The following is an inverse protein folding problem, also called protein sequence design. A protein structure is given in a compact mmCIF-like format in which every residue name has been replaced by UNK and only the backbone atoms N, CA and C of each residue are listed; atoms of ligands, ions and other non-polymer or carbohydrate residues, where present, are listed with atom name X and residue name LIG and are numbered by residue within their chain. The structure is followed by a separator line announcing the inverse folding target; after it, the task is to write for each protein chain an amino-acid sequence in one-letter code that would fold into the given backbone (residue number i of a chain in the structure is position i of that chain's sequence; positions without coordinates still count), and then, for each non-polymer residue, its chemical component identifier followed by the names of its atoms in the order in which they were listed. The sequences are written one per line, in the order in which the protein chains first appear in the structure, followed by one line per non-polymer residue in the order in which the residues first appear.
data_IF_406596844055
#
_entry.id   IF_406596844055
#
_cell.length_a   1.000
_cell.length_b   1.000
_cell.length_c   1.000
_cell.angle_alpha   90.00
_cell.angle_beta   90.00
_cell.angle_gamma   90.00
#
_symmetry.space_group_name_H-M   'P 1'
#
loop_
_entity.id
_entity.type
_entity.pdbx_description
1 polymer ?
#
# COMPACT_ATOMS: atom_id res chain seq x y z
N UNK A 1 -0.34 6.22 -7.28
CA UNK A 1 1.37 6.15 -7.86
C UNK A 1 1.85 6.45 -7.04
N UNK A 2 2.95 6.02 -7.06
CA UNK A 2 4.23 6.38 -6.29
C UNK A 2 4.91 7.45 -7.22
N UNK A 3 5.11 8.77 -6.53
CA UNK A 3 5.18 9.92 -7.44
C UNK A 3 6.68 9.99 -6.74
N UNK A 4 7.42 9.57 -5.36
CA UNK A 4 8.46 9.66 -4.86
C UNK A 4 9.39 8.61 -3.90
N UNK A 5 10.04 8.23 -4.13
CA UNK A 5 10.79 7.20 -3.64
C UNK A 5 12.64 8.19 -3.07
N UNK A 6 12.76 8.27 -1.95
CA UNK A 6 14.05 8.90 -1.79
C UNK A 6 14.83 8.15 -0.38
N UNK A 7 16.16 8.39 -0.43
CA UNK A 7 16.64 8.10 0.68
C UNK A 7 17.27 9.24 1.60
N UNK A 8 16.93 9.49 2.93
CA UNK A 8 17.15 10.26 3.90
C UNK A 8 19.10 10.36 4.21
N UNK A 9 19.44 11.90 4.47
CA UNK A 9 20.86 11.62 4.89
C UNK A 9 21.25 11.03 5.72
N UNK A 10 20.10 10.56 7.02
CA UNK A 10 20.24 9.67 7.91
C UNK A 10 19.66 7.95 8.14
N UNK A 11 19.79 8.10 6.92
CA UNK A 11 19.61 6.53 6.22
C UNK A 11 17.71 6.17 6.50
N UNK A 12 16.83 7.30 6.10
CA UNK A 12 15.90 6.59 6.52
C UNK A 12 15.23 6.80 5.03
N UNK A 13 13.82 6.26 4.89
CA UNK A 13 13.20 5.99 3.53
C UNK A 13 12.07 7.36 3.69
N UNK A 14 11.65 7.90 2.13
CA UNK A 14 10.33 9.12 2.26
C UNK A 14 9.85 8.54 0.65
N UNK A 15 8.66 7.98 1.31
CA UNK A 15 7.83 7.68 -0.02
C UNK A 15 6.91 8.74 0.00
N UNK A 16 6.32 9.20 -1.51
CA UNK A 16 5.03 9.81 -1.41
C UNK A 16 4.13 8.82 -2.59
N UNK A 17 2.76 8.76 -2.38
CA UNK A 17 1.77 8.07 -2.62
C UNK A 17 0.25 8.96 -3.07
N UNK A 18 0.26 8.99 -4.40
CA UNK A 18 -1.19 9.87 -4.09
C UNK A 18 -2.29 8.71 -4.91
N UNK A 19 -3.26 8.40 -4.03
CA UNK A 19 -3.90 7.33 -4.51
C UNK A 19 -5.14 8.02 -5.30
N UNK A 20 -4.74 7.59 -6.32
CA UNK A 20 -5.38 7.74 -7.69
C UNK A 20 -6.70 6.72 -8.07
N UNK A 21 -5.81 4.91 -8.00
CA UNK A 21 -6.45 3.97 -7.77
C UNK A 21 -7.80 3.56 -7.15
N UNK A 22 -8.82 2.62 -7.48
CA UNK A 22 -9.92 2.34 -7.23
C UNK A 22 -9.42 1.13 -5.95
N UNK A 23 -9.97 0.71 -5.19
CA UNK A 23 -10.10 -0.26 -4.56
C UNK A 23 -9.39 -2.10 -5.11
N UNK A 24 -10.11 -2.29 -6.52
CA UNK A 24 -9.77 -3.44 -7.15
C UNK A 24 -8.29 -3.66 -7.92
N UNK A 25 -7.98 -1.86 -8.33
CA UNK A 25 -6.54 -1.35 -8.62
C UNK A 25 -5.63 -1.37 -7.79
N UNK A 26 -6.10 -1.70 -6.78
CA UNK A 26 -4.75 -1.77 -5.50
C UNK A 26 -4.57 -2.93 -5.07
N UNK A 27 -5.51 -3.99 -4.59
CA UNK A 27 -5.56 -5.12 -4.75
C UNK A 27 -4.89 -6.22 -5.91
N UNK A 28 -4.66 -5.70 -6.90
CA UNK A 28 -3.77 -6.12 -8.43
C UNK A 28 -2.50 -5.47 -7.96
N UNK A 29 -2.01 -4.71 -7.21
CA UNK A 29 -0.63 -3.61 -7.33
C UNK A 29 0.03 -4.65 -5.78
N UNK A 30 -0.67 -5.73 -5.09
CA UNK A 30 -0.45 -6.24 -3.55
C UNK A 30 0.59 -7.49 -4.52
N UNK A 31 1.60 -7.68 -3.07
CA UNK A 31 2.27 -9.33 -3.98
C UNK A 31 1.24 -9.98 -3.96
N UNK A 32 1.04 -11.34 -4.90
CA UNK A 32 0.11 -12.73 -4.78
C UNK A 32 -0.47 -12.98 -3.53
N UNK A 33 0.72 -13.32 -3.09
CA UNK A 33 0.48 -14.19 -1.91
C UNK A 33 -0.39 -13.80 -0.37
N UNK A 34 -0.47 -11.75 -0.64
CA UNK A 34 -0.86 -11.42 0.73
C UNK A 34 -2.52 -10.95 -0.15
N UNK A 35 -2.73 -11.19 -1.27
CA UNK A 35 -4.20 -10.55 -1.92
C UNK A 35 -5.03 -11.36 -0.98
N UNK A 36 -5.03 -12.58 -1.01
CA UNK A 36 -6.03 -13.14 -0.02
C UNK A 36 -6.32 -12.62 1.28
N UNK A 37 -5.50 -12.33 2.05
CA UNK A 37 -5.22 -11.79 3.36
C UNK A 37 -5.91 -10.15 3.30
N UNK A 38 -5.26 -9.36 2.08
CA UNK A 38 -5.90 -7.87 2.14
C UNK A 38 -7.23 -7.64 2.01
N UNK A 39 -8.11 -8.62 1.06
CA UNK A 39 -9.18 -9.33 0.84
C UNK A 39 -10.24 -9.05 1.75
N UNK A 40 -9.55 -10.28 2.60
CA UNK A 40 -10.39 -10.68 3.96
C UNK A 40 -10.84 -9.43 4.80
N UNK A 41 -9.25 -9.20 5.29
CA UNK A 41 -9.17 -7.80 5.68
C UNK A 41 -9.98 -6.72 5.60
N UNK A 42 -9.97 -6.11 3.70
CA UNK A 42 -10.96 -5.07 3.65
C UNK A 42 -12.35 -4.95 3.81
N UNK A 43 -12.92 -6.68 3.89
CA UNK A 43 -14.24 -6.55 4.03
C UNK A 43 -14.46 -6.18 5.95
N UNK A 44 -13.70 -6.37 6.54
CA UNK A 44 -13.71 -5.37 8.12
C UNK A 44 -13.81 -4.78 8.06
N UNK A 45 -13.66 -3.69 7.13
CA UNK A 45 -13.89 -1.83 7.33
C UNK A 45 -14.70 -1.70 6.24
N UNK A 46 -15.68 -0.53 6.94
CA UNK A 46 -17.12 -0.22 6.57
C UNK A 46 -16.76 1.11 5.37
N UNK A 47 -15.84 2.05 5.25
CA UNK A 47 -15.62 2.95 5.04
C UNK A 47 -14.84 2.63 3.52
N UNK A 48 -14.87 2.71 2.49
CA UNK A 48 -14.26 3.14 1.05
C UNK A 48 -12.89 3.66 1.19
N UNK A 49 -13.23 4.77 1.60
CA UNK A 49 -11.29 5.94 1.87
C UNK A 49 -10.66 5.24 2.81
N UNK A 50 -11.06 4.23 4.19
CA UNK A 50 -10.15 3.70 4.91
C UNK A 50 -9.76 2.58 4.08
N UNK A 51 -10.23 1.90 3.07
CA UNK A 51 -10.27 0.77 2.59
C UNK A 51 -8.97 1.03 1.62
N UNK A 52 -9.20 1.98 0.95
CA UNK A 52 -7.92 2.77 -0.30
C UNK A 52 -6.61 3.41 0.85
N UNK A 53 -6.69 3.52 1.41
CA UNK A 53 -6.14 4.51 1.95
C UNK A 53 -5.01 3.44 2.92
N UNK A 54 -5.75 2.14 3.41
CA UNK A 54 -4.95 0.91 4.14
C UNK A 54 -4.09 0.33 2.96
N UNK A 55 -4.89 0.03 1.88
CA UNK A 55 -4.77 -0.98 0.97
C UNK A 55 -2.97 0.12 0.04
N UNK A 56 -3.46 1.30 0.00
CA UNK A 56 -2.19 1.96 -0.53
C UNK A 56 -0.88 2.23 0.13
N UNK A 57 -1.17 2.53 1.69
CA UNK A 57 0.07 2.14 2.86
C UNK A 57 0.56 1.10 2.59
N UNK A 58 0.00 -0.20 2.51
CA UNK A 58 0.77 -1.72 2.31
C UNK A 58 1.30 -1.95 1.15
N UNK A 59 0.97 -0.73 0.03
CA UNK A 59 1.48 -1.35 -1.34
C UNK A 59 2.92 -0.39 -1.17
N UNK A 60 3.42 1.07 -0.80
CA UNK A 60 3.86 1.84 -0.47
C UNK A 60 5.14 0.88 0.39
N UNK A 61 4.42 1.17 1.71
CA UNK A 61 5.50 0.38 2.22
C UNK A 61 6.16 -0.95 1.67
N UNK A 62 5.74 -2.05 0.91
CA UNK A 62 6.39 -2.90 0.34
C UNK A 62 7.34 -2.52 -0.83
N UNK A 63 6.72 -1.26 -1.84
CA UNK A 63 7.64 -0.39 -2.84
C UNK A 63 8.94 -0.09 -2.33
N UNK A 64 8.63 0.37 -0.82
CA UNK A 64 9.80 1.48 -0.17
C UNK A 64 11.10 0.36 -0.05
N UNK A 65 10.52 -0.69 1.06
CA UNK A 65 11.00 -1.65 1.85
C UNK A 65 11.77 -3.19 1.14
N UNK A 66 10.66 -3.25 -0.63
CA UNK A 66 10.86 -4.18 -0.97
C UNK A 66 10.80 -5.69 0.03
N UNK A 67 10.05 -5.42 1.06
CA UNK A 67 9.62 -6.33 1.81
C UNK A 67 8.14 -6.54 2.44
N UNK A 68 7.48 -7.69 2.62
CA UNK A 68 6.04 -7.17 3.56
C UNK A 68 6.70 -6.98 4.99
N UNK A 69 5.82 -5.69 5.25
CA UNK A 69 5.55 -5.28 6.88
C UNK A 69 3.87 -5.56 7.34
N UNK A 70 4.46 -6.61 8.64
CA UNK A 70 2.98 -7.26 9.52
C UNK A 70 2.19 -5.98 10.16
#
# INVERSE_FOLDING_TARGET
MLIRKENTDRGGLLGIWKIDESREELLQLLPKHVRSYANEYIQTISSERRITEWLSIRILLFMLLNEEKT
#
